data_IF_928047660216
#
_entry.id   IF_928047660216
#
_cell.length_a   1.000
_cell.length_b   1.000
_cell.length_c   1.000
_cell.angle_alpha   90.00
_cell.angle_beta   90.00
_cell.angle_gamma   90.00
#
_symmetry.space_group_name_H-M   'P 1'
#
loop_
_entity.id
_entity.type
_entity.pdbx_description
1 polymer ?
#
# COMPACT_ATOMS: atom_id res chain seq x y z
N UNK A 1 9.44 -11.62 14.40
CA UNK A 1 8.57 -10.61 13.24
C UNK A 1 7.92 -11.63 12.62
N UNK A 2 6.59 -10.92 12.30
CA UNK A 2 5.21 -11.24 11.84
C UNK A 2 3.82 -12.50 12.26
N UNK A 3 4.48 -12.03 13.86
CA UNK A 3 2.87 -12.76 14.57
C UNK A 3 2.20 -12.37 14.32
N UNK A 4 1.72 -11.51 13.41
CA UNK A 4 0.10 -11.17 12.93
C UNK A 4 -0.26 -12.37 12.45
N UNK A 5 0.65 -12.75 11.14
CA UNK A 5 0.61 -13.92 10.31
C UNK A 5 -0.03 -15.20 10.71
N UNK A 6 0.26 -15.68 12.16
CA UNK A 6 0.02 -16.81 12.51
C UNK A 6 -1.20 -16.07 12.67
N UNK A 7 -2.19 -15.28 13.00
CA UNK A 7 -3.79 -15.05 13.98
C UNK A 7 -4.71 -14.85 12.73
N UNK A 8 -4.65 -14.78 11.89
CA UNK A 8 -5.41 -14.59 10.95
C UNK A 8 -5.39 -15.14 9.22
N UNK A 9 -6.39 -15.59 9.02
CA UNK A 9 -6.27 -16.71 7.80
C UNK A 9 -5.69 -16.75 6.83
N UNK A 10 -4.84 -17.34 6.36
CA UNK A 10 -3.57 -17.66 5.67
C UNK A 10 -4.14 -16.65 3.88
N UNK A 11 -5.43 -16.92 3.55
CA UNK A 11 -6.40 -15.80 2.19
C UNK A 11 -5.90 -14.40 2.70
N UNK A 12 -6.06 -14.05 3.89
CA UNK A 12 -5.51 -12.50 3.90
C UNK A 12 -4.79 -12.41 3.66
N UNK A 13 -3.74 -13.10 4.28
CA UNK A 13 -2.44 -12.60 3.89
C UNK A 13 -1.80 -12.81 2.33
N UNK A 14 -2.31 -13.62 1.55
CA UNK A 14 -2.19 -13.72 0.07
C UNK A 14 -2.81 -12.81 -0.45
N UNK A 15 -4.30 -12.07 -0.14
CA UNK A 15 -5.18 -11.40 -0.53
C UNK A 15 -4.33 -9.66 -0.79
N UNK A 16 -3.55 -9.48 0.67
CA UNK A 16 -2.66 -8.33 0.77
C UNK A 16 -1.59 -8.14 0.15
N UNK A 17 -0.62 -9.35 -0.07
CA UNK A 17 0.74 -9.62 -0.58
C UNK A 17 0.05 -9.49 -1.98
N UNK A 18 -1.34 -10.14 -2.79
CA UNK A 18 -1.36 -9.84 -3.97
C UNK A 18 -1.57 -8.34 -4.60
N UNK A 19 -2.44 -7.49 -3.76
CA UNK A 19 -2.46 -5.91 -3.84
C UNK A 19 -2.00 -5.29 -3.77
N UNK A 20 -0.49 -5.68 -2.74
CA UNK A 20 0.86 -4.69 -2.46
C UNK A 20 1.24 -5.17 -4.04
N UNK A 21 1.57 -6.25 -4.61
CA UNK A 21 2.06 -6.91 -5.76
C UNK A 21 1.15 -5.67 -7.15
N UNK A 22 0.24 -5.99 -7.08
CA UNK A 22 -0.63 -5.11 -8.11
C UNK A 22 -0.67 -3.75 -8.13
N UNK A 23 -0.46 -3.27 -6.60
CA UNK A 23 -0.46 -1.74 -6.87
C UNK A 23 1.01 -0.94 -6.73
N UNK A 24 2.40 -1.97 -6.51
CA UNK A 24 3.61 -1.56 -7.31
C UNK A 24 3.40 -1.55 -8.59
N UNK A 25 3.37 -2.68 -9.33
CA UNK A 25 2.91 -2.69 -10.86
C UNK A 25 1.93 -1.58 -11.49
N UNK A 26 0.98 -1.30 -10.81
CA UNK A 26 0.26 -0.06 -10.96
C UNK A 26 0.90 1.17 -11.07
N UNK A 27 1.54 1.39 -10.02
CA UNK A 27 2.60 2.70 -10.11
C UNK A 27 3.10 2.88 -10.90
N UNK A 28 3.82 1.64 -11.83
CA UNK A 28 5.22 1.48 -12.82
C UNK A 28 4.49 1.52 -14.05
N UNK A 29 3.76 0.43 -14.40
CA UNK A 29 3.00 0.12 -15.63
C UNK A 29 2.76 0.82 -16.50
N UNK A 30 1.58 1.86 -15.94
CA UNK A 30 0.94 2.73 -16.49
C UNK A 30 1.27 3.96 -16.72
N UNK A 31 2.38 4.55 -16.15
CA UNK A 31 3.28 5.62 -16.60
C UNK A 31 4.27 5.55 -17.56
N UNK A 32 4.61 4.05 -16.98
CA UNK A 32 5.78 3.92 -18.08
C UNK A 32 5.14 3.90 -19.63
N UNK A 33 4.25 2.97 -19.65
CA UNK A 33 3.30 3.13 -21.24
C UNK A 33 2.72 4.36 -21.47
N UNK A 34 2.05 4.69 -20.94
CA UNK A 34 1.02 5.78 -21.04
C UNK A 34 -0.04 5.49 -21.53
N UNK A 35 -0.40 4.22 -21.11
CA UNK A 35 -1.96 3.27 -21.16
C UNK A 35 -2.29 3.44 -20.00
N UNK A 36 -3.70 3.63 -19.89
CA UNK A 36 -4.25 4.37 -18.53
C UNK A 36 -4.04 4.74 -17.41
N UNK A 37 -2.67 5.96 -17.08
CA UNK A 37 -2.00 6.41 -16.30
C UNK A 37 -2.87 6.66 -15.15
N UNK A 38 -4.39 6.79 -15.41
CA UNK A 38 -5.08 7.00 -13.87
C UNK A 38 -5.22 5.89 -13.14
N UNK A 39 -4.27 4.60 -13.61
CA UNK A 39 -4.21 3.67 -12.83
C UNK A 39 -3.47 3.65 -11.30
N UNK A 40 -2.23 4.26 -11.89
CA UNK A 40 -1.46 4.69 -11.05
C UNK A 40 -1.40 5.38 -10.00
N UNK A 41 -2.76 6.57 -9.91
CA UNK A 41 -3.56 7.28 -8.32
C UNK A 41 -4.28 5.94 -7.65
N UNK A 42 -5.04 5.28 -8.48
CA UNK A 42 -5.62 4.02 -8.17
C UNK A 42 -4.31 3.35 -7.25
N UNK A 43 -3.65 3.09 -7.71
CA UNK A 43 -2.81 2.19 -7.24
C UNK A 43 -2.35 2.69 -6.21
N UNK A 44 -1.50 4.25 -6.15
CA UNK A 44 -0.87 4.29 -5.05
C UNK A 44 -2.34 4.63 -3.59
N UNK A 45 -3.33 4.70 -3.99
CA UNK A 45 -4.33 4.86 -3.12
C UNK A 45 -4.62 3.72 -2.35
N UNK A 46 -4.89 2.63 -3.31
CA UNK A 46 -4.79 1.28 -2.86
C UNK A 46 -3.53 0.66 -1.53
N UNK A 47 -2.31 0.89 -2.05
CA UNK A 47 -1.19 1.19 -0.93
C UNK A 47 -1.41 1.83 0.07
N UNK A 48 -2.18 2.87 -0.51
CA UNK A 48 -2.22 3.84 1.10
C UNK A 48 -3.18 3.32 2.37
N UNK A 49 -3.99 3.09 1.50
CA UNK A 49 -5.03 1.88 2.74
C UNK A 49 -4.64 1.02 3.07
N UNK A 50 -3.71 -0.13 2.40
CA UNK A 50 -3.03 -0.85 2.65
C UNK A 50 -1.94 -0.60 4.49
N UNK A 51 -1.06 0.58 4.07
CA UNK A 51 -0.95 1.39 5.08
C UNK A 51 -1.62 1.53 6.41
N UNK A 52 -2.72 1.80 6.30
CA UNK A 52 -3.52 2.79 6.90
C UNK A 52 -4.37 1.01 8.01
N UNK A 53 -4.47 0.34 7.21
CA UNK A 53 -4.77 -0.73 7.86
C UNK A 53 -3.69 -1.62 8.21
N UNK A 54 -2.61 -1.42 8.05
CA UNK A 54 -1.57 -2.27 8.86
C UNK A 54 -0.96 -0.89 10.27
N UNK A 55 -1.09 0.25 10.32
CA UNK A 55 -1.17 1.20 11.76
C UNK A 55 -2.05 1.02 12.22
N UNK A 56 -3.38 0.96 12.10
CA UNK A 56 -4.57 0.54 12.84
C UNK A 56 -4.58 -0.98 13.96
N UNK A 57 -3.91 -2.13 12.61
CA UNK A 57 -3.62 -2.88 13.46
C UNK A 57 -2.12 -3.22 14.71
N UNK A 58 -1.14 -2.64 14.19
CA UNK A 58 -0.24 -2.13 15.03
C UNK A 58 -0.67 -1.25 16.25
N UNK A 59 -1.53 -0.42 16.47
CA UNK A 59 -2.05 0.58 17.39
C UNK A 59 -2.75 -0.61 18.37
N UNK A 60 -3.81 -1.25 17.56
CA UNK A 60 -4.65 -1.95 18.35
C UNK A 60 -4.21 -3.17 19.17
N UNK A 61 -3.03 -2.70 18.76
CA UNK A 61 -1.91 -4.28 19.48
C UNK A 61 -1.12 -3.62 20.67
N UNK A 62 -1.05 -2.46 20.94
CA UNK A 62 0.01 -1.56 21.38
C UNK A 62 1.50 -1.82 20.74
N UNK A 63 1.78 -1.68 19.71
CA UNK A 63 2.96 -1.98 19.04
C UNK A 63 3.20 -0.55 18.36
N UNK A 64 2.96 0.38 18.98
CA UNK A 64 3.05 2.10 18.04
C UNK A 64 4.35 2.23 18.03
N UNK A 65 5.55 1.76 18.56
CA UNK A 65 6.91 1.66 18.20
C UNK A 65 7.39 1.01 16.59
N UNK A 66 6.44 0.32 15.94
CA UNK A 66 6.53 -0.34 15.01
C UNK A 66 6.03 0.10 13.61
N UNK A 67 5.18 1.11 13.57
CA UNK A 67 3.99 1.88 12.60
C UNK A 67 5.20 2.75 11.62
N UNK A 68 6.80 3.02 12.10
CA UNK A 68 7.42 3.78 11.18
C UNK A 68 7.77 3.39 9.83
N UNK A 69 7.46 2.10 9.95
CA UNK A 69 7.41 1.84 7.86
C UNK A 69 6.12 2.13 7.60
N UNK A 70 5.19 2.00 7.60
CA UNK A 70 3.78 2.24 7.76
C UNK A 70 3.55 3.27 7.23
N UNK A 71 3.98 4.41 8.03
CA UNK A 71 4.31 6.01 7.73
C UNK A 71 5.05 6.35 6.93
N UNK A 72 6.24 5.59 6.82
CA UNK A 72 6.97 6.00 6.02
C UNK A 72 6.31 5.67 4.17
N UNK A 73 5.71 4.04 4.23
CA UNK A 73 5.13 4.28 2.94
C UNK A 73 3.99 4.88 2.79
N UNK A 74 3.50 5.10 3.73
CA UNK A 74 1.71 6.19 3.58
C UNK A 74 2.40 7.16 2.70
N UNK A 75 3.37 7.79 3.19
CA UNK A 75 4.16 9.56 2.80
C UNK A 75 4.45 8.78 1.34
N UNK A 76 5.30 7.98 1.18
CA UNK A 76 5.72 7.97 -0.12
C UNK A 76 4.22 7.46 -1.47
N UNK A 77 3.49 6.56 -0.84
CA UNK A 77 1.73 6.37 -1.34
C UNK A 77 1.21 7.65 -1.80
N UNK A 78 1.06 8.60 -0.75
CA UNK A 78 0.91 9.89 -0.83
C UNK A 78 0.96 10.61 -2.06
N UNK A 79 2.45 11.03 -1.78
CA UNK A 79 3.65 11.63 -2.93
C UNK A 79 3.23 10.96 -4.27
N UNK A 80 3.12 9.46 -4.37
CA UNK A 80 3.09 8.95 -5.63
C UNK A 80 1.30 9.24 -6.09
N UNK A 81 0.49 9.49 -5.51
CA UNK A 81 -0.99 9.80 -5.64
C UNK A 81 -0.90 11.43 -6.14
N UNK A 82 -0.34 12.18 -5.91
CA UNK A 82 0.06 13.38 -5.70
C UNK A 82 0.55 13.64 -7.08
N UNK A 83 1.65 12.98 -7.93
CA UNK A 83 2.41 12.79 -8.54
C UNK A 83 1.88 11.98 -9.92
N UNK A 84 1.00 11.02 -9.65
CA UNK A 84 -0.08 10.64 -10.82
C UNK A 84 -0.69 11.76 -11.36
N UNK A 85 -1.33 12.59 -10.17
CA UNK A 85 -2.03 13.93 -10.40
C UNK A 85 -1.56 14.59 -11.77
N UNK A 86 -0.26 14.60 -12.07
CA UNK A 86 0.63 15.68 -13.03
C UNK A 86 0.21 15.43 -14.56
N UNK A 87 0.26 13.67 -14.37
CA UNK A 87 0.54 12.88 -15.89
C UNK A 87 -0.78 12.71 -16.13
N UNK A 88 -2.27 12.96 -15.84
CA UNK A 88 -3.22 12.91 -16.33
C UNK A 88 -3.80 14.03 -17.16
#
# INVERSE_FOLDING_TARGET
MMGWVDRIPMPVVRTIGVLEVLGAAGLILPPLTGIAAWLAVAAAVGLALIQVGGIVVHLSRNEARLIGLNITLLAAAAAAAWLGTTWL
#
